data_IF_892593206824
#
_entry.id   IF_892593206824
#
_cell.length_a   1.000
_cell.length_b   1.000
_cell.length_c   1.000
_cell.angle_alpha   90.00
_cell.angle_beta   90.00
_cell.angle_gamma   90.00
#
_symmetry.space_group_name_H-M   'P 1'
#
loop_
_entity.id
_entity.type
_entity.pdbx_description
1 polymer ?
#
# COMPACT_ATOMS: atom_id res chain seq x y z
N UNK A 1 -1.95 6.12 -20.03
CA UNK A 1 -1.10 6.27 -19.32
C UNK A 1 -0.81 5.15 -18.21
N UNK A 2 0.68 4.28 -19.45
CA UNK A 2 1.33 3.43 -18.17
C UNK A 2 0.92 2.75 -16.61
N UNK A 3 0.30 2.04 -16.20
CA UNK A 3 0.40 1.66 -14.63
C UNK A 3 1.38 1.77 -13.93
N UNK A 4 2.60 1.25 -14.49
CA UNK A 4 4.00 1.70 -13.98
C UNK A 4 4.27 2.58 -13.35
N UNK A 5 3.82 3.78 -14.41
CA UNK A 5 4.40 4.85 -14.42
C UNK A 5 3.54 6.33 -13.24
N UNK A 6 2.03 5.85 -13.00
CA UNK A 6 1.86 5.99 -12.16
C UNK A 6 1.74 5.94 -10.61
N UNK A 7 2.59 4.18 -10.68
CA UNK A 7 2.99 4.17 -9.55
C UNK A 7 4.24 4.66 -9.31
N UNK A 8 5.37 4.86 -10.31
CA UNK A 8 6.69 5.69 -9.38
C UNK A 8 6.02 7.25 -9.39
N UNK A 9 5.16 7.56 -9.52
CA UNK A 9 4.43 9.22 -9.59
C UNK A 9 3.49 9.07 -7.92
N UNK A 10 3.34 7.67 -7.53
CA UNK A 10 2.49 7.61 -6.35
C UNK A 10 3.92 7.41 -4.93
N UNK A 11 4.34 6.70 -5.71
CA UNK A 11 5.64 6.24 -4.96
C UNK A 11 6.38 7.75 -4.40
N UNK A 12 6.67 8.36 -5.61
CA UNK A 12 7.17 9.99 -4.99
C UNK A 12 6.62 10.39 -3.93
N UNK A 13 5.31 10.97 -4.01
CA UNK A 13 4.17 11.57 -3.50
C UNK A 13 4.26 10.46 -2.09
N UNK A 14 4.16 9.38 -1.72
CA UNK A 14 4.23 8.90 -0.78
C UNK A 14 5.34 8.51 0.61
N UNK A 15 6.86 8.66 -0.79
CA UNK A 15 7.85 8.83 0.10
C UNK A 15 8.25 10.22 1.06
N UNK A 16 7.41 10.97 0.62
CA UNK A 16 7.34 12.24 1.59
C UNK A 16 6.73 12.55 3.01
N UNK A 17 7.47 13.67 3.67
CA UNK A 17 6.38 13.42 4.96
C UNK A 17 5.63 13.76 5.16
N UNK A 18 5.06 14.46 4.03
CA UNK A 18 3.81 15.09 4.12
C UNK A 18 2.46 14.14 4.02
N UNK A 19 2.74 13.00 2.94
CA UNK A 19 2.16 11.55 3.18
C UNK A 19 1.29 11.20 4.01
N UNK A 20 0.11 10.91 3.41
CA UNK A 20 -1.28 10.11 4.61
C UNK A 20 -0.82 8.67 4.66
N UNK A 21 -1.61 7.71 5.52
CA UNK A 21 -1.69 6.20 4.92
C UNK A 21 -3.20 6.40 4.22
N UNK A 22 -3.23 5.03 3.46
CA UNK A 22 -4.13 4.45 2.75
C UNK A 22 -6.08 4.53 3.49
N UNK A 23 -5.55 3.95 4.57
CA UNK A 23 -6.97 4.09 5.80
C UNK A 23 -6.65 4.75 6.64
N UNK A 24 -7.07 6.52 7.01
CA UNK A 24 -7.11 7.29 7.83
C UNK A 24 -8.13 8.10 7.98
N UNK A 25 -8.30 8.05 9.73
CA UNK A 25 -9.61 9.14 9.96
C UNK A 25 -9.62 10.44 9.22
N UNK A 26 -10.91 10.64 9.36
CA UNK A 26 -11.09 12.28 8.14
C UNK A 26 -12.51 12.67 9.26
N UNK A 27 -12.65 14.11 9.65
CA UNK A 27 -13.42 14.62 10.21
C UNK A 27 -14.20 15.76 9.79
N UNK A 28 -13.51 16.14 8.43
CA UNK A 28 -14.09 17.82 8.01
C UNK A 28 -14.02 17.42 6.59
N UNK A 29 -15.30 18.10 5.87
CA UNK A 29 -15.41 17.97 3.73
C UNK A 29 -14.01 18.22 3.66
N UNK A 30 -13.22 19.10 4.19
CA UNK A 30 -11.80 19.70 3.29
C UNK A 30 -11.11 18.41 3.16
N UNK A 31 -10.99 17.15 4.45
CA UNK A 31 -10.57 16.35 4.86
C UNK A 31 -10.71 14.89 3.56
N UNK A 32 -12.16 14.83 3.58
CA UNK A 32 -12.81 14.13 2.48
C UNK A 32 -12.94 14.25 1.65
N UNK A 33 -12.40 15.36 1.00
CA UNK A 33 -11.68 15.88 -0.41
C UNK A 33 -10.65 15.50 -0.76
N UNK A 34 -10.08 15.79 0.37
CA UNK A 34 -8.33 15.41 0.35
C UNK A 34 -8.02 13.82 0.29
N UNK A 35 -8.95 12.68 0.38
CA UNK A 35 -8.47 11.51 0.30
C UNK A 35 -9.18 10.89 -1.10
N UNK A 36 -9.43 12.19 -2.05
CA UNK A 36 -9.60 11.34 -3.41
C UNK A 36 -8.41 12.06 -4.33
N UNK A 37 -7.41 11.55 -3.50
CA UNK A 37 -5.89 11.20 -3.94
C UNK A 37 -4.99 10.26 -5.05
N UNK A 38 -4.28 10.60 -5.28
CA UNK A 38 -3.36 9.73 -6.03
C UNK A 38 -2.67 8.63 -5.13
N UNK A 39 -2.42 8.84 -4.10
CA UNK A 39 -2.69 7.53 -3.07
C UNK A 39 -3.65 6.74 -3.02
N UNK A 40 -4.81 7.24 -2.56
CA UNK A 40 -5.95 6.58 -2.16
C UNK A 40 -6.39 5.51 -3.90
N UNK A 41 -5.97 6.10 -4.75
CA UNK A 41 -6.59 5.49 -6.32
C UNK A 41 -5.20 4.04 -6.44
N UNK A 42 -3.69 5.12 -6.13
CA UNK A 42 -2.83 4.16 -7.03
C UNK A 42 -2.19 2.89 -6.54
N UNK A 43 -1.64 3.94 -4.83
CA UNK A 43 -1.20 2.85 -3.93
C UNK A 43 -2.35 2.07 -3.47
N UNK A 44 -3.48 1.87 -3.65
CA UNK A 44 -4.37 1.18 -3.00
C UNK A 44 -5.09 0.28 -3.98
N UNK A 45 -4.86 0.88 -5.48
CA UNK A 45 -4.21 -0.49 -6.50
C UNK A 45 -3.23 -1.25 -7.18
N UNK A 46 -2.16 -0.97 -6.12
CA UNK A 46 -0.62 -1.17 -5.71
C UNK A 46 -0.81 -2.29 -4.82
N UNK A 47 -1.20 -1.73 -3.96
CA UNK A 47 -1.68 -3.66 -2.97
C UNK A 47 -2.75 -4.34 -3.37
N UNK A 48 -3.12 -4.21 -3.69
CA UNK A 48 -4.39 -5.33 -4.48
C UNK A 48 -3.67 -5.95 -5.26
N UNK A 49 -2.77 -5.33 -6.19
CA UNK A 49 -1.94 -5.62 -7.41
C UNK A 49 -1.10 -6.43 -6.46
N UNK A 50 -0.17 -6.53 -5.63
CA UNK A 50 0.89 -6.80 -4.42
C UNK A 50 0.34 -8.08 -4.30
N UNK A 51 -0.96 -8.34 -3.57
CA UNK A 51 -1.89 -9.33 -2.78
C UNK A 51 -1.97 -10.29 -3.45
N UNK A 52 -2.45 -9.50 -5.17
CA UNK A 52 -3.06 -10.69 -5.64
C UNK A 52 -1.73 -11.22 -6.67
N UNK A 53 -0.87 -11.09 -6.40
CA UNK A 53 0.67 -12.00 -7.10
C UNK A 53 1.16 -12.69 -5.78
N UNK A 54 1.06 -12.52 -4.87
CA UNK A 54 1.14 -13.05 -3.00
C UNK A 54 0.53 -14.62 -3.12
N UNK A 55 -1.19 -14.06 -3.69
CA UNK A 55 -1.95 -15.35 -3.08
C UNK A 55 -2.40 -16.06 -4.32
N UNK A 56 -1.87 -15.27 -5.78
CA UNK A 56 -2.40 -16.36 -6.43
C UNK A 56 -3.66 -15.54 -7.11
N UNK A 57 -4.14 -15.39 -9.16
CA UNK A 57 -4.78 -14.94 -9.33
C UNK A 57 -6.26 -15.82 -8.54
N UNK A 58 -6.27 -16.79 -8.63
CA UNK A 58 -7.64 -17.76 -8.23
C UNK A 58 -8.00 -17.56 -7.14
N UNK A 59 -6.91 -17.39 -6.09
CA UNK A 59 -7.25 -17.42 -4.63
C UNK A 59 -7.95 -15.73 -4.98
N UNK A 60 -7.15 -14.87 -5.08
CA UNK A 60 -7.47 -13.60 -5.12
C UNK A 60 -9.43 -12.94 -6.10
N UNK A 61 -9.29 -13.61 -6.89
CA UNK A 61 -10.60 -13.90 -7.19
C UNK A 61 -11.85 -14.24 -6.60
N UNK A 62 -11.48 -15.39 -6.12
CA UNK A 62 -12.50 -15.93 -5.37
C UNK A 62 -12.97 -15.15 -3.43
N UNK A 63 -11.96 -14.72 -3.16
CA UNK A 63 -11.77 -13.51 -2.21
C UNK A 63 -12.42 -12.52 -2.91
N UNK A 64 -12.43 -12.12 -3.70
CA UNK A 64 -13.08 -11.00 -4.35
C UNK A 64 -14.83 -11.39 -4.52
N UNK A 65 -15.06 -12.46 -5.20
CA UNK A 65 -16.38 -13.05 -4.66
C UNK A 65 -17.06 -13.31 -3.87
N UNK A 66 -16.42 -13.59 -2.85
CA UNK A 66 -17.49 -13.91 -1.22
C UNK A 66 -17.12 -12.59 -1.23
N UNK A 67 -16.05 -11.48 -1.34
CA UNK A 67 -16.49 -10.32 -0.63
C UNK A 67 -17.99 -9.43 -0.94
N UNK A 68 -17.82 -9.56 -2.36
CA UNK A 68 -18.93 -9.01 -3.40
C UNK A 68 -20.38 -9.57 -2.81
N UNK A 69 -20.53 -11.22 -2.82
CA UNK A 69 -21.71 -11.50 -2.55
C UNK A 69 -22.17 -10.64 -0.99
N UNK A 70 -21.07 -11.40 0.07
CA UNK A 70 -21.36 -10.58 1.76
C UNK A 70 -21.62 -9.39 1.80
N UNK A 71 -20.98 -8.48 1.11
CA UNK A 71 -21.26 -7.09 1.33
C UNK A 71 -22.48 -6.40 0.06
N UNK A 72 -23.34 -7.23 -0.50
CA UNK A 72 -24.39 -6.92 -1.29
C UNK A 72 -25.07 -6.04 -0.86
N UNK A 73 -25.29 -5.00 -1.13
CA UNK A 73 -26.33 -3.98 -0.77
C UNK A 73 -26.16 -3.29 0.55
N UNK A 74 -24.97 -3.33 1.15
CA UNK A 74 -24.17 -3.33 2.46
C UNK A 74 -23.20 -2.07 2.30
N UNK A 75 -22.76 -1.82 3.52
CA UNK A 75 -21.58 -1.21 3.73
C UNK A 75 -20.13 -2.18 4.33
N UNK A 76 -18.77 -1.87 3.84
CA UNK A 76 -18.06 -2.69 4.44
C UNK A 76 -16.60 -1.91 4.87
N UNK A 77 -15.78 -2.43 5.75
CA UNK A 77 -14.29 -1.64 6.08
C UNK A 77 -13.44 -2.66 5.62
N UNK A 78 -12.11 -1.95 5.40
CA UNK A 78 -10.73 -2.70 5.09
C UNK A 78 -11.08 -4.19 5.79
N UNK A 79 -11.28 -4.10 6.96
CA UNK A 79 -11.24 -5.54 7.61
C UNK A 79 -12.26 -6.46 6.55
N UNK A 80 -13.27 -5.96 6.04
CA UNK A 80 -14.16 -7.11 6.01
C UNK A 80 -13.83 -7.73 4.63
N UNK A 81 -13.20 -6.61 4.15
CA UNK A 81 -11.98 -7.55 2.81
C UNK A 81 -11.11 -8.44 2.93
N UNK A 82 -10.38 -8.47 3.29
CA UNK A 82 -9.28 -9.40 4.33
C UNK A 82 -9.70 -10.32 4.87
N UNK A 83 -10.89 -10.34 5.26
CA UNK A 83 -12.02 -11.64 5.83
C UNK A 83 -11.83 -12.63 5.04
N UNK A 84 -12.84 -11.93 3.99
CA UNK A 84 -12.74 -12.63 2.68
C UNK A 84 -12.10 -13.25 2.21
N UNK A 85 -11.01 -12.76 2.22
CA UNK A 85 -9.21 -13.54 1.74
C UNK A 85 -9.30 -14.43 2.69
N UNK A 86 -8.99 -13.99 3.99
CA UNK A 86 -8.87 -15.17 5.11
C UNK A 86 -10.11 -16.25 4.79
N UNK A 87 -10.69 -16.29 4.04
CA UNK A 87 -11.88 -17.75 3.80
C UNK A 87 -11.36 -18.85 2.88
N UNK A 88 -10.56 -17.84 1.99
CA UNK A 88 -10.53 -18.60 1.25
C UNK A 88 -9.22 -19.36 1.22
N UNK A 89 -8.13 -18.90 2.14
CA UNK A 89 -6.95 -19.28 2.43
C UNK A 89 -6.78 -20.25 3.17
N UNK A 90 -8.34 -20.15 3.88
CA UNK A 90 -8.50 -21.99 4.86
C UNK A 90 -7.97 -20.98 6.56
N UNK A 91 -7.47 -19.83 6.49
CA UNK A 91 -6.76 -19.38 7.66
C UNK A 91 -5.13 -19.57 7.71
N UNK A 92 -4.68 -20.45 6.53
CA UNK A 92 -2.91 -20.34 6.90
C UNK A 92 -2.49 -19.52 6.63
N UNK A 93 -2.74 -18.03 5.78
CA UNK A 93 -2.27 -16.99 6.29
C UNK A 93 -3.39 -15.77 6.65
N UNK A 94 -2.53 -14.95 7.74
CA UNK A 94 -3.62 -13.83 8.26
C UNK A 94 -2.99 -12.77 6.92
N UNK A 95 -4.00 -12.41 5.77
CA UNK A 95 -3.96 -11.49 5.33
C UNK A 95 -4.31 -10.16 6.00
N UNK A 96 -5.21 -9.82 6.84
CA UNK A 96 -5.29 -8.77 7.26
C UNK A 96 -4.43 -8.63 8.66
N UNK A 97 -3.31 -8.80 9.31
CA UNK A 97 -2.37 -8.91 10.00
C UNK A 97 -1.07 -8.48 8.66
N UNK A 98 -0.83 -9.46 7.38
CA UNK A 98 -0.10 -8.85 6.07
C UNK A 98 -0.95 -7.21 6.22
N UNK A 99 -1.81 -7.18 5.81
CA UNK A 99 -2.26 -5.56 5.35
C UNK A 99 -3.02 -4.86 5.82
N UNK A 100 -2.40 -4.81 7.03
CA UNK A 100 -2.76 -3.60 8.20
C UNK A 100 -1.67 -2.73 8.20
N UNK A 101 -0.25 -3.14 7.77
CA UNK A 101 0.79 -2.14 7.85
C UNK A 101 0.93 -1.60 6.90
N UNK A 102 0.42 -2.45 5.94
CA UNK A 102 0.21 -1.28 4.17
C UNK A 102 -0.75 -0.35 4.26
N UNK A 103 -1.80 -0.72 4.81
CA UNK A 103 -2.99 0.27 4.87
C UNK A 103 -2.88 1.43 6.11
N UNK A 104 -2.68 1.10 7.27
CA UNK A 104 -2.35 2.15 8.49
C UNK A 104 -0.69 2.72 8.55
N UNK A 105 -0.21 2.29 7.68
CA UNK A 105 1.25 3.13 7.69
C UNK A 105 1.11 3.89 6.46
N UNK A 106 1.80 5.70 6.36
CA UNK A 106 2.14 6.20 5.26
C UNK A 106 3.51 5.44 4.87
N UNK A 107 3.70 6.03 3.47
CA UNK A 107 5.52 5.25 3.39
C UNK A 107 5.01 4.03 2.34
N UNK A 108 6.23 3.61 2.31
CA UNK A 108 6.95 2.12 1.88
C UNK A 108 8.14 1.57 2.54
N UNK A 109 8.81 0.71 2.27
CA UNK A 109 9.73 0.42 2.71
C UNK A 109 10.68 0.15 1.57
N UNK A 110 11.72 0.65 2.33
CA UNK A 110 13.07 0.98 1.05
C UNK A 110 13.80 -1.06 1.43
N UNK A 111 13.90 -1.70 0.60
CA UNK A 111 14.63 -2.88 0.54
C UNK A 111 15.99 -3.23 0.44
N UNK A 112 16.75 -3.11 1.25
CA UNK A 112 18.29 -3.25 0.85
C UNK A 112 18.56 -4.70 0.66
N UNK A 113 19.07 -5.45 -0.26
CA UNK A 113 19.72 -6.50 -0.32
C UNK A 113 21.19 -6.52 -0.87
N UNK A 114 21.77 -7.77 0.25
CA UNK A 114 23.43 -7.72 0.08
C UNK A 114 23.60 -9.01 -0.36
N UNK A 115 24.45 -9.41 -1.14
CA UNK A 115 25.17 -10.82 -1.78
C UNK A 115 26.25 -10.99 -1.13
N UNK A 116 26.63 -11.81 -0.28
CA UNK A 116 27.95 -12.40 0.06
C UNK A 116 28.01 -13.78 -0.37
N UNK A 117 28.79 -14.20 -1.87
CA UNK A 117 28.60 -15.62 -2.57
C UNK A 117 26.91 -15.79 -2.66
N UNK A 118 26.54 -17.03 -1.77
CA UNK A 118 25.40 -17.94 -1.91
C UNK A 118 24.81 -17.03 -0.74
N UNK A 119 25.20 -16.65 0.05
CA UNK A 119 24.32 -15.92 1.18
C UNK A 119 23.83 -14.66 0.76
N UNK A 120 22.18 -14.28 0.67
CA UNK A 120 21.63 -13.44 0.39
C UNK A 120 20.97 -12.97 1.52
N UNK A 121 21.37 -11.18 2.20
CA UNK A 121 21.07 -10.74 3.08
C UNK A 121 20.17 -9.61 2.84
N UNK A 122 18.89 -10.23 3.38
CA UNK A 122 17.81 -8.44 3.07
C UNK A 122 17.19 -7.47 4.60
N UNK A 123 17.34 -6.75 4.44
CA UNK A 123 16.90 -5.86 5.21
C UNK A 123 16.10 -4.79 4.93
N UNK A 124 14.91 -4.62 5.78
CA UNK A 124 13.96 -2.90 5.52
C UNK A 124 14.54 -1.90 6.16
N UNK A 125 13.96 -0.90 6.11
CA UNK A 125 13.62 0.20 6.52
C UNK A 125 12.53 1.09 6.02
N UNK A 126 11.98 2.43 6.45
CA UNK A 126 10.74 3.31 6.11
C UNK A 126 11.54 3.80 4.96
N UNK A 127 11.41 4.16 3.53
CA UNK A 127 11.82 4.95 2.69
C UNK A 127 11.61 6.09 2.70
N UNK A 128 12.08 7.38 2.77
CA UNK A 128 11.81 9.00 2.94
C UNK A 128 13.19 9.88 2.36
N UNK A 129 12.06 10.45 1.09
CA UNK A 129 12.41 11.39 0.26
C UNK A 129 13.24 12.22 1.05
N UNK A 130 14.64 12.76 1.28
CA UNK A 130 15.13 14.06 1.96
C UNK A 130 15.28 14.85 0.71
N UNK A 131 14.85 15.95 0.09
CA UNK A 131 15.58 17.03 -0.20
C UNK A 131 16.79 17.31 0.73
N UNK A 132 17.77 17.27 0.10
CA UNK A 132 19.33 18.03 0.26
C UNK A 132 18.44 19.42 0.58
N UNK A 133 18.99 20.40 1.84
CA UNK A 133 18.55 21.69 1.80
C UNK A 133 19.54 21.61 0.66
N UNK A 134 19.24 22.69 -0.33
CA UNK A 134 20.16 23.46 -1.53
C UNK A 134 21.06 24.34 -0.18
N UNK A 135 22.31 23.90 -0.39
CA UNK A 135 23.38 24.36 0.02
C UNK A 135 23.68 25.64 -1.21
N UNK A 136 23.21 26.82 -0.50
CA UNK A 136 23.18 28.02 -1.22
C UNK A 136 24.95 28.31 -0.65
N UNK A 137 25.82 27.93 -1.31
CA UNK A 137 26.93 28.65 -1.45
C UNK A 137 26.74 29.68 -2.37
N UNK A 138 26.93 31.20 -1.53
CA UNK A 138 26.87 32.44 -1.94
C UNK A 138 28.09 32.85 -2.32
N UNK A 139 29.13 31.67 -3.63
CA UNK A 139 30.33 32.58 -3.96
C UNK A 139 29.93 33.61 -4.44
N UNK A 140 30.02 34.88 -3.44
CA UNK A 140 30.75 36.24 -3.66
C UNK A 140 31.01 37.23 -2.46
#
# INVERSE_FOLDING_TARGET
>A
EDFLNLIFKAMMKDSLNSSHAVSSAVQSSKQIEEMFDTLSYIKGASLLLMLKHYLTKDVFQAGIEVYVHNHSYGTAHSDDLWDSMNQITNGTLDVKKLMKTWILHKGFPLVTVVRKGKIISVQQEKFLYRMEPENWTSDA
#
